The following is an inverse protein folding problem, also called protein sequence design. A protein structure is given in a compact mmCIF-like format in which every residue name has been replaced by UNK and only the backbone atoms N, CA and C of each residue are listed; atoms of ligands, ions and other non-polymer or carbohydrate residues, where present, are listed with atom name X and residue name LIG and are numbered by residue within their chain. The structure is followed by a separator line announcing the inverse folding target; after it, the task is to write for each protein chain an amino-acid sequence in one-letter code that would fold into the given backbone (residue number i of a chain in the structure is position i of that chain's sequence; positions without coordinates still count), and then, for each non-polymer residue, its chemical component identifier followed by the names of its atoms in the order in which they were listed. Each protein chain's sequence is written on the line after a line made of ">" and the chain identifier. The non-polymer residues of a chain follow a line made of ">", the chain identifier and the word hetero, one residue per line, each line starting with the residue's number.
data_IF_953465590686
#
_entry.id   IF_953465590686
#
_cell.length_a   1.000
_cell.length_b   1.000
_cell.length_c   1.000
_cell.angle_alpha   90.00
_cell.angle_beta   90.00
_cell.angle_gamma   90.00
#
_symmetry.space_group_name_H-M   'P 1'
#
loop_
_entity.id
_entity.type
_entity.pdbx_description
1 polymer ?
#
# COMPACT_ATOMS: atom_id res chain seq x y z
N UNK A 1 26.14 -15.86 17.78
CA UNK A 1 25.18 -14.01 17.87
C UNK A 1 23.70 -14.12 17.39
N UNK A 2 23.18 -15.22 17.77
CA UNK A 2 21.75 -15.31 16.84
C UNK A 2 21.21 -13.61 16.55
N UNK A 3 21.29 -13.18 15.58
CA UNK A 3 20.72 -12.09 14.96
C UNK A 3 19.34 -12.27 15.60
N UNK A 4 19.10 -10.88 16.34
CA UNK A 4 17.13 -10.55 16.66
C UNK A 4 16.87 -11.00 14.98
N UNK A 5 16.26 -11.69 15.01
CA UNK A 5 15.41 -11.91 14.15
C UNK A 5 14.40 -10.48 14.16
N UNK A 6 13.81 -9.77 12.92
CA UNK A 6 13.21 -8.94 13.29
C UNK A 6 11.51 -9.29 13.28
N UNK A 7 11.00 -8.35 14.11
CA UNK A 7 9.39 -9.38 13.91
C UNK A 7 8.28 -8.72 12.58
N UNK A 8 8.47 -9.87 11.95
CA UNK A 8 7.94 -10.11 10.23
C UNK A 8 6.55 -10.48 10.60
N UNK A 9 5.58 -9.34 10.25
CA UNK A 9 4.18 -9.22 10.27
C UNK A 9 3.62 -9.67 9.04
N UNK A 10 2.26 -10.04 8.78
CA UNK A 10 1.96 -10.59 8.14
C UNK A 10 1.65 -9.12 7.11
N UNK A 11 1.40 -8.14 7.45
CA UNK A 11 1.70 -6.86 6.93
C UNK A 11 2.41 -6.52 5.29
N UNK A 12 3.99 -6.80 5.79
CA UNK A 12 5.25 -7.09 5.38
C UNK A 12 5.41 -7.88 4.27
N UNK A 13 4.59 -9.14 4.93
CA UNK A 13 4.96 -10.46 3.77
C UNK A 13 3.58 -10.00 2.37
N UNK A 14 2.37 -8.96 2.85
CA UNK A 14 1.46 -9.03 1.79
C UNK A 14 2.09 -7.86 0.65
N UNK A 15 2.87 -6.64 1.27
CA UNK A 15 3.35 -5.99 1.11
C UNK A 15 4.31 -6.11 -0.08
N UNK A 16 5.25 -7.32 0.31
CA UNK A 16 6.46 -8.46 -0.57
C UNK A 16 5.41 -8.94 -1.77
N UNK A 17 4.94 -9.28 -1.17
CA UNK A 17 3.37 -10.64 -2.10
C UNK A 17 3.03 -9.84 -3.30
N UNK A 18 2.32 -8.49 -3.13
CA UNK A 18 2.20 -7.60 -3.82
C UNK A 18 3.02 -7.14 -4.33
N UNK A 19 4.20 -6.52 -4.26
CA UNK A 19 4.88 -6.08 -5.24
C UNK A 19 5.44 -6.91 -6.00
N UNK A 20 5.88 -8.01 -5.86
CA UNK A 20 6.55 -9.13 -6.60
C UNK A 20 5.25 -10.05 -7.68
N UNK A 21 4.30 -9.88 -6.82
CA UNK A 21 3.03 -10.26 -8.25
C UNK A 21 2.67 -9.09 -9.57
N UNK A 22 2.67 -7.50 -8.67
CA UNK A 22 3.28 -6.77 -9.77
C UNK A 22 4.28 -6.25 -10.78
N UNK A 23 5.37 -7.07 -10.14
CA UNK A 23 6.65 -6.95 -10.89
C UNK A 23 6.47 -7.59 -11.87
N UNK A 24 5.51 -9.30 -11.73
CA UNK A 24 5.38 -10.21 -12.97
C UNK A 24 4.28 -10.05 -13.86
N UNK A 25 3.36 -8.90 -13.60
CA UNK A 25 2.27 -8.29 -13.69
C UNK A 25 2.45 -6.83 -14.55
N UNK A 26 3.41 -6.56 -14.97
CA UNK A 26 3.82 -5.37 -15.63
C UNK A 26 2.26 -4.52 -16.40
N UNK A 27 1.73 -5.37 -17.18
CA UNK A 27 0.49 -4.30 -17.39
C UNK A 27 -0.38 -3.73 -16.19
N UNK A 28 -0.26 -4.05 -15.08
CA UNK A 28 -0.90 -3.40 -13.57
C UNK A 28 0.14 -2.60 -12.91
N UNK A 29 1.35 -2.55 -13.31
CA UNK A 29 2.45 -1.59 -12.90
C UNK A 29 1.98 -0.51 -13.63
N UNK A 30 1.45 0.87 -12.92
CA UNK A 30 1.87 1.80 -13.33
C UNK A 30 0.82 3.09 -12.22
N UNK A 31 0.63 4.06 -13.20
CA UNK A 31 -0.12 5.28 -12.52
C UNK A 31 -0.81 5.72 -13.07
N UNK A 32 -2.21 6.81 -12.44
CA UNK A 32 -2.64 7.42 -13.33
C UNK A 32 -2.07 8.91 -13.91
N UNK A 33 -2.29 9.57 -14.79
CA UNK A 33 -2.17 11.11 -15.00
C UNK A 33 -2.89 11.53 -15.60
N UNK A 34 -3.41 12.48 -15.37
CA UNK A 34 -4.39 13.31 -16.31
C UNK A 34 -5.61 12.10 -16.35
N UNK A 35 -6.09 11.37 -15.79
CA UNK A 35 -6.90 10.69 -15.96
C UNK A 35 -6.46 9.27 -16.78
N UNK A 36 -5.34 9.12 -17.24
CA UNK A 36 -5.10 8.40 -18.36
C UNK A 36 -3.88 7.18 -17.11
N UNK A 37 -4.38 6.02 -17.44
CA UNK A 37 -3.37 5.24 -16.98
C UNK A 37 -1.94 4.73 -17.60
N UNK A 38 -0.57 5.22 -16.98
CA UNK A 38 0.46 5.25 -17.80
C UNK A 38 1.09 4.17 -17.10
N UNK A 39 1.94 2.83 -18.06
CA UNK A 39 2.61 2.43 -17.16
C UNK A 39 3.66 2.60 -16.53
N UNK A 40 4.05 2.01 -15.78
CA UNK A 40 5.95 2.47 -15.30
C UNK A 40 7.07 1.90 -16.06
N UNK A 41 7.66 2.26 -16.50
CA UNK A 41 9.07 1.86 -17.61
C UNK A 41 10.27 1.37 -16.36
N UNK A 42 10.30 1.55 -15.04
CA UNK A 42 10.74 1.13 -13.95
C UNK A 42 10.34 -0.54 -13.66
N UNK A 43 10.82 -1.30 -13.64
CA UNK A 43 11.20 -3.05 -13.25
C UNK A 43 10.51 -2.54 -11.56
N UNK A 44 11.35 -1.50 -10.60
CA UNK A 44 10.94 -1.64 -9.29
C UNK A 44 9.74 -1.60 -8.73
N UNK A 45 9.13 -2.09 -7.96
CA UNK A 45 7.56 -1.80 -7.27
C UNK A 45 7.54 -1.05 -6.42
N UNK A 46 7.03 0.22 -6.53
CA UNK A 46 7.05 1.43 -4.92
C UNK A 46 5.52 0.66 -4.35
N UNK A 47 5.32 0.60 -2.93
CA UNK A 47 4.69 0.23 -2.07
C UNK A 47 4.30 1.44 -1.12
N UNK A 48 2.76 1.51 -0.78
CA UNK A 48 2.63 2.65 0.42
C UNK A 48 1.63 1.25 1.10
N UNK A 49 1.78 1.71 2.88
CA UNK A 49 0.95 1.48 3.93
C UNK A 49 0.72 2.45 4.28
N UNK A 50 -0.52 1.95 5.40
CA UNK A 50 -1.09 3.10 6.39
C UNK A 50 -0.32 2.55 7.53
N UNK A 51 0.00 3.98 8.34
CA UNK A 51 0.80 3.89 9.54
C UNK A 51 -0.31 4.96 10.21
N UNK A 52 -0.95 4.35 11.61
CA UNK A 52 -1.72 4.95 12.64
C UNK A 52 -0.47 6.23 13.18
N UNK A 53 -1.33 7.35 13.01
CA UNK A 53 -0.38 8.54 13.89
C UNK A 53 -1.11 8.17 15.72
N UNK A 54 -0.11 8.38 16.34
CA UNK A 54 -0.25 8.40 17.96
C UNK A 54 -1.58 8.94 18.42
N UNK A 55 -2.13 7.94 19.33
CA UNK A 55 -3.38 8.02 19.71
C UNK A 55 -3.99 9.21 19.90
N UNK A 56 -3.46 10.64 19.98
CA UNK A 56 -4.10 11.88 20.21
C UNK A 56 -4.72 12.46 19.17
N UNK A 57 -4.45 11.89 17.62
CA UNK A 57 -4.35 12.44 16.02
C UNK A 57 -5.18 11.51 15.67
N UNK A 58 -6.51 12.01 15.20
CA UNK A 58 -7.37 11.42 14.64
C UNK A 58 -7.07 11.29 13.12
N UNK A 59 -5.90 10.88 12.54
CA UNK A 59 -5.02 10.80 11.28
C UNK A 59 -4.16 9.71 11.13
N UNK A 60 -4.97 8.90 9.93
CA UNK A 60 -3.23 7.44 9.77
C UNK A 60 -2.94 8.53 8.11
N UNK A 61 -1.58 8.08 8.48
CA UNK A 61 -1.02 9.24 7.39
C UNK A 61 0.01 7.55 6.52
N UNK A 62 -0.83 7.50 5.27
CA UNK A 62 0.44 6.94 4.33
C UNK A 62 1.83 6.97 4.28
N UNK A 63 2.64 6.32 3.93
CA UNK A 63 3.98 6.32 3.80
C UNK A 63 4.81 4.95 2.37
N UNK A 64 5.54 5.70 1.77
CA UNK A 64 5.69 4.67 0.05
C UNK A 64 6.93 4.20 0.49
N UNK A 65 6.74 2.86 0.65
CA UNK A 65 8.74 2.16 0.53
C UNK A 65 8.67 2.29 -0.89
N UNK A 66 10.20 2.29 -1.10
CA UNK A 66 10.91 2.29 -2.37
C UNK A 66 11.20 0.99 -2.96
N UNK A 67 11.31 0.36 -4.05
CA UNK A 67 11.78 -0.89 -4.79
C UNK A 67 11.12 -1.72 -3.42
N UNK A 68 10.14 -2.47 -3.51
CA UNK A 68 9.43 -3.53 -2.23
C UNK A 68 9.92 -4.80 -2.63
N UNK A 69 10.02 -4.79 -4.15
CA UNK A 69 10.30 -6.24 -4.78
C UNK A 69 11.62 -6.61 -4.62
N UNK A 70 12.85 -5.76 -4.91
CA UNK A 70 14.10 -6.29 -4.44
C UNK A 70 14.60 -6.32 -3.37
N UNK A 71 13.64 -6.04 -2.12
CA UNK A 71 14.07 -6.05 -0.71
C UNK A 71 14.35 -7.27 -0.18
N UNK A 72 15.15 -7.76 0.48
CA UNK A 72 14.53 -8.81 1.58
C UNK A 72 13.48 -8.58 2.63
N UNK A 73 13.07 -9.58 3.30
CA UNK A 73 11.88 -9.39 3.96
C UNK A 73 12.21 -8.76 5.34
N UNK A 74 13.73 -8.97 5.67
CA UNK A 74 13.88 -8.23 7.31
C UNK A 74 14.51 -7.07 7.02
N UNK A 75 14.90 -6.03 5.80
CA UNK A 75 15.01 -4.81 5.39
C UNK A 75 14.36 -4.32 5.13
N UNK A 76 13.04 -4.98 4.62
CA UNK A 76 11.46 -3.88 4.52
C UNK A 76 10.87 -3.51 5.80
N UNK A 77 11.19 -5.17 7.01
CA UNK A 77 10.59 -4.95 8.59
C UNK A 77 11.65 -3.80 8.99
N UNK A 78 12.36 -3.81 8.81
CA UNK A 78 13.69 -2.78 9.32
C UNK A 78 13.22 -1.36 9.28
N UNK A 79 13.15 -1.14 7.60
CA UNK A 79 12.82 0.16 7.04
C UNK A 79 11.11 0.57 7.40
N UNK A 80 10.15 0.03 7.45
CA UNK A 80 9.19 -0.28 7.84
C UNK A 80 9.17 0.45 9.58
N UNK A 81 10.19 0.11 10.38
CA UNK A 81 10.01 0.12 11.73
C UNK A 81 10.64 1.72 12.02
N UNK A 82 11.65 1.72 11.43
CA UNK A 82 12.58 3.02 11.34
C UNK A 82 11.61 4.56 10.65
N UNK A 83 10.98 4.36 9.46
CA UNK A 83 10.15 5.53 9.17
C UNK A 83 8.66 5.68 10.49
N UNK A 84 8.24 4.25 11.04
CA UNK A 84 7.24 4.43 12.51
C UNK A 84 7.73 5.11 13.05
N UNK A 85 9.03 5.16 13.35
CA UNK A 85 9.72 5.56 14.48
C UNK A 85 10.19 7.18 14.00
N UNK A 86 10.43 7.42 12.92
CA UNK A 86 10.98 8.59 12.33
C UNK A 86 10.35 9.93 12.43
N UNK A 87 9.25 9.58 12.57
CA UNK A 87 7.80 10.31 12.87
C UNK A 87 7.19 11.04 11.65
N UNK A 88 7.11 12.36 11.72
CA UNK A 88 6.34 12.90 10.10
C UNK A 88 7.44 12.83 9.50
N UNK A 89 7.03 12.42 7.61
CA UNK A 89 7.77 12.54 6.43
C UNK A 89 7.76 13.86 5.97
N UNK A 90 9.60 14.13 5.87
CA UNK A 90 9.55 15.49 5.77
C UNK A 90 9.36 16.03 4.18
N UNK A 91 8.27 15.06 3.36
CA UNK A 91 7.87 15.87 2.47
C UNK A 91 6.80 16.49 3.34
N UNK A 92 5.61 15.60 4.27
CA UNK A 92 4.66 15.96 4.68
C UNK A 92 4.56 17.08 5.89
N UNK A 93 5.78 17.63 6.07
CA UNK A 93 6.28 18.34 6.99
C UNK A 93 6.16 20.02 6.01
N UNK A 94 7.32 19.58 5.23
CA UNK A 94 7.42 20.83 4.25
C UNK A 94 6.17 21.34 3.84
N UNK A 95 5.45 20.63 3.30
CA UNK A 95 4.04 20.90 2.54
C UNK A 95 3.16 21.56 4.19
N UNK A 96 3.51 21.16 5.48
CA UNK A 96 2.26 21.89 6.24
C UNK A 96 2.79 23.29 6.56
N UNK A 97 4.50 23.46 6.59
CA UNK A 97 5.05 24.31 6.83
C UNK A 97 4.36 25.73 5.43
N UNK A 98 4.16 24.82 4.24
CA UNK A 98 4.33 25.59 3.25
C UNK A 98 2.65 26.47 3.29
N UNK A 99 1.90 25.73 3.55
CA UNK A 99 0.09 25.67 3.76
C UNK A 99 0.37 26.65 4.67
N UNK A 100 1.21 26.51 6.03
CA UNK A 100 0.85 27.43 6.98
C UNK A 100 0.95 28.90 6.67
N UNK A 101 1.78 29.43 5.27
CA UNK A 101 1.78 30.61 4.90
C UNK A 101 0.93 30.83 4.19
N UNK A 102 -0.34 30.11 3.53
CA UNK A 102 -1.18 30.18 2.88
C UNK A 102 -2.71 30.82 4.01
N UNK A 103 -3.62 31.67 3.23
CA UNK A 103 -4.49 32.30 3.93
C UNK A 103 -5.73 30.74 4.05
N UNK A 104 -6.97 30.59 4.87
CA UNK A 104 -7.17 29.89 5.19
C UNK A 104 -8.24 29.23 3.63
N UNK A 105 -8.77 30.70 3.40
CA UNK A 105 -9.45 30.56 2.12
C UNK A 105 -8.58 29.66 1.02
N UNK A 106 -7.19 29.36 0.83
CA UNK A 106 -6.83 29.11 -0.10
C UNK A 106 -6.07 28.00 -0.02
N UNK A 107 -5.86 27.29 0.69
CA UNK A 107 -5.56 26.02 1.72
C UNK A 107 -6.03 25.03 0.74
N UNK A 108 -7.49 24.65 1.01
CA UNK A 108 -8.00 23.37 -0.17
C UNK A 108 -7.10 22.99 -1.28
N UNK A 109 -7.91 24.95 -1.87
CA UNK A 109 -7.12 24.88 -3.48
C UNK A 109 -6.10 24.69 -3.53
N UNK A 110 -5.03 25.29 -2.84
CA UNK A 110 -2.96 25.10 -2.38
C UNK A 110 -3.24 23.55 -2.83
N UNK A 111 -3.55 22.67 -1.49
CA UNK A 111 -3.60 21.20 -1.00
C UNK A 111 -3.95 20.58 -3.03
N UNK A 112 -5.16 20.85 -3.44
CA UNK A 112 -5.19 20.38 -4.52
C UNK A 112 -4.36 20.49 -5.43
N UNK A 113 -3.98 21.52 -5.64
CA UNK A 113 -2.88 21.92 -6.82
C UNK A 113 -1.31 20.99 -6.50
N UNK A 114 -1.17 21.34 -5.26
CA UNK A 114 -0.09 20.14 -4.40
C UNK A 114 -0.03 18.88 -5.32
N UNK A 115 -1.27 18.56 -4.69
CA UNK A 115 -1.29 16.62 -4.90
C UNK A 115 -1.68 16.80 -5.95
N UNK A 116 -2.61 17.28 -7.47
CA UNK A 116 -2.18 17.02 -8.42
C UNK A 116 -0.89 17.44 -9.36
N UNK A 117 -0.15 17.79 -9.02
CA UNK A 117 1.25 18.09 -9.47
C UNK A 117 2.07 16.80 -9.00
N UNK A 118 2.07 16.59 -7.60
CA UNK A 118 2.71 15.77 -7.38
C UNK A 118 2.12 13.66 -7.79
N UNK A 119 1.15 13.66 -7.95
CA UNK A 119 0.25 12.52 -7.94
C UNK A 119 -0.11 12.32 -9.73
N UNK A 120 -0.68 13.25 -9.95
CA UNK A 120 -1.37 13.36 -11.53
C UNK A 120 -0.06 13.47 -12.80
N UNK A 121 0.34 14.33 -12.16
CA UNK A 121 1.79 15.53 -13.57
C UNK A 121 3.05 14.60 -13.38
N UNK A 122 3.12 13.67 -11.78
CA UNK A 122 4.38 12.99 -11.76
C UNK A 122 5.19 14.15 -11.19
N UNK A 123 5.46 15.57 -11.06
CA UNK A 123 6.47 16.31 -10.64
C UNK A 123 6.53 16.14 -9.32
N UNK A 124 8.40 16.14 -9.12
CA UNK A 124 8.85 16.38 -8.39
C UNK A 124 9.36 17.60 -7.68
N UNK A 125 8.75 18.51 -6.23
CA UNK A 125 9.23 19.56 -6.08
C UNK A 125 9.04 19.29 -4.60
N UNK A 126 10.82 19.24 -4.34
CA UNK A 126 11.20 18.85 -2.78
C UNK A 126 11.10 20.05 -2.03
N UNK A 127 10.79 21.35 -2.29
CA UNK A 127 10.58 22.45 -1.82
C UNK A 127 9.47 23.38 -1.43
N UNK A 128 8.33 22.41 -2.23
CA UNK A 128 6.93 22.49 -1.22
C UNK A 128 6.38 21.23 -0.80
N UNK A 129 7.25 20.20 -0.68
CA UNK A 129 6.89 18.90 0.19
C UNK A 129 6.04 18.30 -1.25
N UNK A 130 5.93 18.04 -2.35
CA UNK A 130 5.75 17.49 -3.55
C UNK A 130 6.60 16.65 -3.98
N UNK A 131 6.09 15.52 -4.00
CA UNK A 131 6.60 14.02 -4.13
C UNK A 131 6.58 13.58 -5.63
N UNK A 132 7.07 13.36 -6.56
CA UNK A 132 6.32 12.49 -7.85
C UNK A 132 5.63 11.45 -7.21
N UNK A 133 4.40 10.63 -7.75
CA UNK A 133 4.04 9.38 -7.41
C UNK A 133 3.93 9.41 -5.69
N UNK A 134 3.70 10.23 -4.87
CA UNK A 134 3.72 9.74 -3.62
C UNK A 134 3.56 8.16 -3.03
N UNK A 135 2.33 8.18 -3.33
CA UNK A 135 1.85 6.56 -2.89
C UNK A 135 2.19 5.13 -3.48
N UNK A 136 2.83 5.46 -4.64
CA UNK A 136 3.53 4.32 -5.33
C UNK A 136 2.52 3.56 -6.63
N UNK A 137 2.65 1.93 -6.62
CA UNK A 137 1.81 1.51 -7.48
C UNK A 137 0.52 0.77 -6.76
N UNK A 138 0.74 0.36 -5.76
CA UNK A 138 -0.05 -0.59 -4.92
C UNK A 138 -0.12 0.28 -3.16
N UNK A 139 -1.47 0.67 -2.70
CA UNK A 139 -1.59 0.62 -1.21
C UNK A 139 -1.60 -0.64 -0.65
N UNK A 140 -1.20 -0.68 0.48
CA UNK A 140 -1.45 -1.90 1.20
C UNK A 140 -2.06 -1.14 2.89
N UNK A 141 -2.93 -1.66 3.59
CA UNK A 141 -4.02 -1.48 4.01
C UNK A 141 -4.01 -2.45 5.48
N UNK A 142 -3.77 -2.63 6.42
CA UNK A 142 -3.96 -3.28 7.03
C UNK A 142 -4.27 -2.73 8.61
N UNK A 143 -5.95 -3.26 8.63
CA UNK A 143 -6.85 -2.60 9.68
C UNK A 143 -7.44 -4.16 10.27
N UNK A 144 -5.99 -4.53 11.26
CA UNK A 144 -6.61 -5.83 12.27
C UNK A 144 -7.93 -5.41 12.85
N UNK A 145 -8.77 -5.42 13.28
CA UNK A 145 -10.08 -5.24 14.23
C UNK A 145 -10.04 -6.84 14.95
N UNK A 146 -9.48 -6.74 16.49
CA UNK A 146 -9.68 -7.44 17.41
C UNK A 146 -11.30 -7.74 17.75
N UNK A 147 -11.95 -8.78 17.33
CA UNK A 147 -12.86 -9.35 18.01
C UNK A 147 -14.12 -8.31 17.25
N UNK A 148 -14.01 -8.07 15.60
CA UNK A 148 -15.04 -7.58 14.77
C UNK A 148 -15.11 -8.46 13.69
N UNK A 149 -16.56 -8.69 13.16
CA UNK A 149 -15.99 -9.37 11.90
C UNK A 149 -16.66 -8.53 10.76
N UNK A 150 -16.00 -7.11 10.64
CA UNK A 150 -16.02 -6.03 9.87
C UNK A 150 -14.83 -5.70 9.39
N UNK A 151 -14.16 -5.96 8.01
CA UNK A 151 -12.84 -5.60 7.16
C UNK A 151 -13.48 -4.66 6.65
N UNK A 152 -12.91 -3.16 7.17
CA UNK A 152 -13.20 -2.09 6.23
C UNK A 152 -12.01 -1.62 5.14
N UNK A 153 -12.37 -1.84 3.92
CA UNK A 153 -11.33 -1.02 3.04
C UNK A 153 -11.63 0.13 2.75
N UNK A 154 -10.92 1.17 2.87
CA UNK A 154 -10.71 2.22 2.56
C UNK A 154 -9.88 2.62 1.30
N UNK A 155 -10.55 2.53 -0.20
CA UNK A 155 -10.15 2.74 -1.22
C UNK A 155 -10.27 3.94 -1.26
N UNK A 156 -9.22 4.91 -1.54
CA UNK A 156 -9.71 6.23 -2.06
C UNK A 156 -10.61 6.80 -2.99
N UNK A 157 -11.52 7.22 -3.02
CA UNK A 157 -12.55 7.44 -4.60
C UNK A 157 -11.39 7.99 -5.57
N UNK A 158 -11.83 7.78 -6.75
CA UNK A 158 -11.02 7.94 -7.95
C UNK A 158 -11.13 9.73 -7.86
N UNK A 159 -11.70 10.61 -6.84
CA UNK A 159 -11.64 11.85 -6.44
C UNK A 159 -10.79 12.20 -5.79
N UNK A 160 -10.51 11.38 -4.86
CA UNK A 160 -9.19 11.55 -4.05
C UNK A 160 -7.94 11.36 -4.16
N UNK A 161 -7.08 12.34 -4.36
CA UNK A 161 -5.41 12.31 -4.71
C UNK A 161 -4.85 11.19 -4.29
N UNK A 162 -5.92 10.09 -4.43
CA UNK A 162 -4.91 8.71 -4.04
C UNK A 162 -5.03 7.79 -5.36
N UNK A 163 -4.32 8.52 -6.28
CA UNK A 163 -4.41 8.02 -7.84
C UNK A 163 -3.49 6.59 -7.70
N UNK A 164 -3.97 5.67 -7.09
CA UNK A 164 -3.70 4.24 -6.79
C UNK A 164 -4.12 2.87 -7.68
N UNK A 165 -3.48 2.10 -9.16
CA UNK A 165 -4.14 1.58 -9.38
C UNK A 165 -4.94 0.19 -8.79
N UNK A 166 -3.92 0.04 -7.45
CA UNK A 166 -4.16 -1.04 -6.80
C UNK A 166 -4.10 -1.23 -5.16
N UNK A 167 -4.99 -1.25 -4.45
CA UNK A 167 -5.18 -0.91 -2.98
C UNK A 167 -5.60 -2.78 -2.59
N UNK A 168 -4.88 -3.12 -1.73
CA UNK A 168 -4.81 -3.99 -0.63
C UNK A 168 -5.29 -4.17 0.53
N UNK A 169 -6.61 -4.50 1.47
CA UNK A 169 -6.84 -4.40 2.78
C UNK A 169 -6.82 -5.74 3.15
N UNK A 170 -5.66 -5.69 4.40
CA UNK A 170 -5.89 -7.35 4.87
C UNK A 170 -6.23 -7.15 6.57
N UNK A 171 -7.23 -8.16 5.96
CA UNK A 171 -8.63 -8.33 7.53
C UNK A 171 -7.78 -9.00 8.51
N UNK A 172 -8.80 -9.09 9.44
CA UNK A 172 -8.68 -10.38 10.40
C UNK A 172 -8.38 -11.39 9.96
N UNK A 173 -7.80 -12.58 11.13
CA UNK A 173 -7.69 -13.66 10.72
C UNK A 173 -9.03 -14.52 11.45
N UNK A 174 -9.61 -15.49 10.39
CA UNK A 174 -11.04 -15.93 10.67
C UNK A 174 -10.74 -17.62 10.61
N UNK A 175 -11.21 -17.92 11.67
CA UNK A 175 -12.01 -19.55 11.81
C UNK A 175 -12.81 -19.91 10.61
N UNK A 176 -12.31 -20.84 9.48
CA UNK A 176 -13.19 -21.16 8.60
C UNK A 176 -13.11 -22.33 8.91
N UNK A 177 -14.56 -23.27 9.71
CA UNK A 177 -14.49 -24.50 9.43
C UNK A 177 -15.34 -25.09 8.24
N UNK A 178 -14.60 -25.88 7.15
CA UNK A 178 -14.35 -26.49 6.04
C UNK A 178 -15.42 -27.90 6.47
N UNK A 179 -15.89 -28.59 6.22
CA UNK A 179 -16.11 -29.87 6.14
C UNK A 179 -15.50 -30.60 5.17
N UNK A 180 -14.55 -31.08 4.71
CA UNK A 180 -13.93 -31.91 4.12
C UNK A 180 -14.16 -33.50 4.84
N UNK A 181 -14.43 -34.35 3.77
CA UNK A 181 -14.83 -35.23 4.45
C UNK A 181 -15.41 -36.06 5.92
N UNK A 182 -16.64 -35.40 6.11
CA UNK A 182 -16.98 -35.56 7.13
C UNK A 182 -15.96 -35.40 8.56
N UNK A 183 -15.05 -34.62 8.38
CA UNK A 183 -14.59 -34.34 9.42
C UNK A 183 -14.69 -32.57 9.75
N UNK A 184 -14.84 -32.41 11.01
CA UNK A 184 -14.77 -30.65 10.77
C UNK A 184 -13.32 -29.92 10.97
N UNK A 185 -12.75 -29.20 9.85
CA UNK A 185 -11.40 -29.35 9.52
C UNK A 185 -11.48 -27.85 9.98
N UNK A 186 -11.16 -27.53 11.10
CA UNK A 186 -11.04 -25.66 11.28
C UNK A 186 -9.57 -25.21 10.85
N UNK A 187 -9.49 -24.00 9.17
CA UNK A 187 -8.48 -23.56 9.54
C UNK A 187 -8.65 -22.09 9.75
N UNK A 188 -7.61 -21.38 9.66
CA UNK A 188 -7.00 -19.85 10.10
C UNK A 188 -7.15 -19.44 8.67
N UNK A 189 -8.03 -18.43 8.41
CA UNK A 189 -7.79 -18.27 6.98
C UNK A 189 -8.07 -16.22 6.98
N UNK A 190 -6.78 -15.94 6.28
CA UNK A 190 -6.53 -14.29 6.67
C UNK A 190 -7.85 -13.69 5.55
N UNK A 191 -8.70 -12.82 5.91
CA UNK A 191 -8.96 -12.46 4.57
C UNK A 191 -8.74 -11.09 4.06
N UNK A 192 -8.67 -11.22 2.62
CA UNK A 192 -7.38 -9.68 1.55
C UNK A 192 -8.98 -9.51 1.19
N UNK A 193 -9.25 -8.09 0.93
CA UNK A 193 -9.80 -7.46 -0.32
C UNK A 193 -9.14 -6.21 -1.18
N UNK A 194 -9.10 -6.93 -1.78
CA UNK A 194 -8.72 -6.24 -3.36
C UNK A 194 -9.49 -5.02 -4.37
N UNK A 195 -9.09 -3.74 -4.26
CA UNK A 195 -9.36 -2.93 -4.84
C UNK A 195 -9.02 -2.28 -6.41
N UNK A 196 -9.40 -3.28 -7.46
CA UNK A 196 -7.96 -2.46 -8.81
C UNK A 196 -9.05 -1.43 -9.44
N UNK A 197 -8.54 -0.07 -10.03
CA UNK A 197 -8.93 0.48 -10.66
C UNK A 197 -9.03 -0.45 -12.70
N UNK A 198 -10.67 -0.23 -12.78
CA UNK A 198 -10.71 -1.02 -14.35
C UNK A 198 -10.21 -0.51 -15.77
N UNK A 199 -9.64 1.03 -15.07
CA UNK A 199 -9.30 1.91 -16.41
C UNK A 199 -7.57 1.06 -16.51
N UNK A 200 -6.86 0.34 -15.57
CA UNK A 200 -5.57 -0.44 -16.19
C UNK A 200 -5.97 -1.80 -16.04
N UNK A 201 -6.98 -2.60 -15.23
CA UNK A 201 -6.68 -4.26 -15.48
C UNK A 201 -8.58 -4.30 -15.90
N UNK A 202 -8.34 -5.28 -16.80
CA UNK A 202 -9.63 -5.99 -17.29
C UNK A 202 -9.78 -6.80 -15.62
N UNK A 203 -11.13 -7.41 -15.54
CA UNK A 203 -11.20 -8.48 -14.24
C UNK A 203 -10.95 -9.58 -14.12
N UNK A 204 -10.07 -9.81 -15.33
CA UNK A 204 -9.07 -11.23 -15.88
C UNK A 204 -7.57 -11.24 -14.90
N UNK A 205 -7.53 -10.19 -15.46
CA UNK A 205 -6.17 -9.69 -15.02
C UNK A 205 -5.65 -9.35 -13.28
N UNK A 206 -6.97 -8.53 -13.07
CA UNK A 206 -7.38 -8.48 -11.72
C UNK A 206 -7.53 -9.74 -10.72
N UNK A 207 -8.32 -10.87 -11.22
CA UNK A 207 -8.68 -12.24 -10.89
C UNK A 207 -6.81 -12.89 -10.75
N UNK A 208 -6.12 -12.67 -11.81
CA UNK A 208 -4.97 -13.40 -11.95
C UNK A 208 -3.88 -12.78 -11.02
N UNK A 209 -4.06 -11.39 -10.67
CA UNK A 209 -3.26 -10.86 -9.59
C UNK A 209 -3.27 -11.14 -8.25
N UNK A 210 -4.63 -11.51 -8.51
CA UNK A 210 -5.38 -11.72 -6.70
C UNK A 210 -4.72 -13.30 -6.51
N UNK A 211 -4.89 -14.36 -7.51
CA UNK A 211 -4.27 -15.49 -7.56
C UNK A 211 -2.62 -15.78 -6.70
N UNK A 212 -2.11 -14.33 -7.73
CA UNK A 212 -0.75 -14.70 -7.85
C UNK A 212 -0.53 -14.16 -6.54
N UNK A 213 -0.98 -13.32 -5.76
CA UNK A 213 -0.62 -12.38 -4.47
C UNK A 213 -1.16 -14.23 -3.11
N UNK A 214 -2.28 -14.54 -3.71
CA UNK A 214 -3.27 -15.83 -2.75
C UNK A 214 -1.72 -16.67 -2.43
N UNK A 215 -0.84 -17.27 -4.16
CA UNK A 215 0.07 -18.33 -3.98
C UNK A 215 1.12 -18.12 -3.08
N UNK A 216 1.86 -16.88 -3.46
CA UNK A 216 2.56 -16.29 -2.71
C UNK A 216 2.59 -16.27 -0.98
N UNK A 217 1.71 -15.96 -0.83
CA UNK A 217 1.31 -15.72 0.92
C UNK A 217 0.76 -17.56 1.01
N UNK A 218 0.38 -18.19 0.57
CA UNK A 218 0.74 -19.54 0.40
C UNK A 218 1.48 -20.61 0.94
N UNK A 219 2.86 -19.99 -0.03
CA UNK A 219 4.25 -20.56 0.07
C UNK A 219 5.29 -19.40 0.18
N UNK A 220 5.32 -19.31 1.26
CA UNK A 220 6.38 -18.17 1.72
C UNK A 220 7.86 -18.40 1.24
N UNK A 221 8.61 -19.88 0.97
CA UNK A 221 9.39 -20.26 0.00
C UNK A 221 9.79 -19.50 -1.08
N UNK A 222 8.10 -19.42 -2.09
CA UNK A 222 7.89 -18.53 -3.32
C UNK A 222 8.94 -16.54 -3.21
N UNK A 223 8.15 -16.50 -1.70
CA UNK A 223 8.65 -15.30 -1.61
C UNK A 223 10.10 -14.95 -0.96
N UNK A 224 10.87 -16.22 -0.84
CA UNK A 224 12.29 -15.92 -0.57
C UNK A 224 13.35 -16.20 -1.37
N UNK A 225 12.57 -16.73 -2.65
CA UNK A 225 13.78 -17.42 -3.55
C UNK A 225 13.62 -16.05 -4.87
N UNK A 226 13.18 -15.21 -4.68
CA UNK A 226 12.93 -14.40 -5.92
C UNK A 226 13.66 -12.93 -5.46
#
# INVERSE_FOLDING_TARGET
>A
KKKRSEDVNVSHLTMLAAAIALREMPTLHGHFSLGRFCLCRKSSVDVSYLVPSDASSQGCSMRSILNVDTKPIEDLAREMKERVKSGEDPYKKRRNDFLAFIPTALKGPAEMFLDMLGSELGIDFPLLGVRRWPLGACIVVTAPSEGSDIDMTVVGSPTTSQHVPVAITVGGVRIHSSTKDKQIDNKLVLHMTAAIDLRCATAYEAKRLCERIQHLLCDPEAIDNN
#
